data_IF_876046594614
#
_entry.id   IF_876046594614
#
_cell.length_a   1.000
_cell.length_b   1.000
_cell.length_c   1.000
_cell.angle_alpha   90.00
_cell.angle_beta   90.00
_cell.angle_gamma   90.00
#
_symmetry.space_group_name_H-M   'P 1'
#
loop_
_entity.id
_entity.type
_entity.pdbx_description
1 polymer ?
#
# COMPACT_ATOMS: atom_id res chain seq x y z
N UNK A 1 -15.28 15.07 -1.13
CA UNK A 1 -16.02 15.07 -0.04
C UNK A 1 -15.47 14.73 1.55
N UNK A 2 -15.25 13.70 1.60
CA UNK A 2 -15.13 12.99 2.67
C UNK A 2 -13.34 12.75 2.99
N UNK A 3 -12.68 13.31 2.07
CA UNK A 3 -11.47 13.24 2.09
C UNK A 3 -10.58 14.44 2.77
N UNK A 4 -11.60 15.56 1.97
CA UNK A 4 -11.31 16.92 2.47
C UNK A 4 -11.59 17.18 4.01
N UNK A 5 -12.70 16.66 4.56
CA UNK A 5 -13.25 16.87 5.53
C UNK A 5 -12.37 16.44 6.61
N UNK A 6 -11.95 14.86 6.09
CA UNK A 6 -10.89 14.10 6.77
C UNK A 6 -9.51 15.07 7.29
N UNK A 7 -8.82 15.59 6.00
CA UNK A 7 -8.22 16.27 6.34
C UNK A 7 -8.35 17.99 7.11
N UNK A 8 -9.61 18.34 7.22
CA UNK A 8 -9.60 20.09 7.45
C UNK A 8 -9.86 19.40 9.50
N UNK A 9 -10.05 18.34 9.57
CA UNK A 9 -10.21 17.91 11.13
C UNK A 9 -9.09 17.32 11.62
N UNK A 10 -7.92 17.49 11.27
CA UNK A 10 -6.33 16.92 11.56
C UNK A 10 -5.29 15.90 10.65
N UNK A 11 -6.73 15.16 9.94
CA UNK A 11 -5.72 13.97 9.24
C UNK A 11 -4.79 14.52 8.32
N UNK A 12 -3.62 13.95 7.59
CA UNK A 12 -2.81 14.12 6.59
C UNK A 12 -3.20 13.57 5.74
N UNK A 13 -3.17 13.75 4.45
CA UNK A 13 -3.56 13.76 2.55
C UNK A 13 -2.76 13.52 1.94
N UNK A 14 -2.18 12.38 1.46
CA UNK A 14 -0.81 12.88 0.21
C UNK A 14 -1.57 12.10 -0.92
N UNK A 15 -1.63 12.81 -1.69
CA UNK A 15 -1.99 12.56 -3.41
C UNK A 15 -0.92 12.48 -3.96
N UNK A 16 -1.06 11.38 -4.95
CA UNK A 16 0.27 11.00 -5.48
C UNK A 16 -0.54 11.21 -7.36
N UNK A 17 0.38 12.11 -8.03
CA UNK A 17 -0.02 12.47 -9.33
C UNK A 17 -1.52 12.91 -9.73
N UNK A 18 -2.26 12.29 -10.81
CA UNK A 18 -3.60 12.93 -11.31
C UNK A 18 -4.78 11.91 -10.46
N UNK A 19 -4.90 11.57 -9.43
CA UNK A 19 -5.59 10.74 -8.33
C UNK A 19 -6.76 11.81 -8.55
N UNK A 20 -7.97 11.10 -8.47
CA UNK A 20 -9.05 11.63 -8.40
C UNK A 20 -9.28 12.91 -9.67
N UNK A 21 -8.34 12.56 -10.85
CA UNK A 21 -9.17 13.00 -12.09
C UNK A 21 -10.38 12.61 -12.62
N UNK A 22 -11.20 11.66 -12.53
CA UNK A 22 -11.87 11.06 -13.38
C UNK A 22 -12.81 10.12 -12.14
N UNK A 23 -14.18 9.76 -12.38
CA UNK A 23 -14.97 9.20 -11.82
C UNK A 23 -14.71 7.79 -12.28
N UNK A 24 -15.71 7.11 -11.43
CA UNK A 24 -15.57 5.17 -11.34
C UNK A 24 -16.52 5.26 -12.69
N UNK A 25 -16.55 5.92 -13.71
CA UNK A 25 -17.18 5.63 -15.68
C UNK A 25 -15.91 5.65 -16.30
N UNK A 26 -14.39 6.13 -15.45
CA UNK A 26 -13.33 7.50 -16.21
C UNK A 26 -13.61 7.92 -16.99
N UNK A 27 -14.74 9.33 -17.04
CA UNK A 27 -14.72 10.42 -17.39
C UNK A 27 -14.41 11.17 -16.44
N UNK A 28 -13.76 12.47 -16.76
CA UNK A 28 -13.09 13.57 -15.90
C UNK A 28 -14.40 14.21 -15.41
N UNK A 29 -14.03 14.23 -14.24
CA UNK A 29 -14.76 15.48 -13.45
C UNK A 29 -14.49 16.91 -14.17
N UNK A 30 -15.19 17.87 -13.83
CA UNK A 30 -15.45 19.20 -13.96
C UNK A 30 -14.22 20.03 -13.46
N UNK A 31 -14.70 19.86 -12.39
CA UNK A 31 -13.45 19.98 -10.84
C UNK A 31 -12.89 18.84 -10.21
N UNK A 32 -11.56 18.30 -9.99
CA UNK A 32 -10.65 17.97 -9.35
C UNK A 32 -11.03 18.39 -8.05
N UNK A 33 -11.87 17.61 -7.00
CA UNK A 33 -11.67 17.97 -5.71
C UNK A 33 -10.70 18.01 -4.49
N UNK A 34 -9.98 17.23 -5.30
CA UNK A 34 -8.68 17.23 -4.68
C UNK A 34 -7.55 17.97 -4.42
N UNK A 35 -7.62 18.73 -6.09
CA UNK A 35 -6.93 19.66 -6.45
C UNK A 35 -7.56 20.73 -5.56
N UNK A 36 -8.69 21.37 -5.94
CA UNK A 36 -9.31 21.81 -4.84
C UNK A 36 -8.24 22.37 -2.80
N UNK A 37 -8.04 21.14 -2.33
CA UNK A 37 -7.39 21.42 -1.22
C UNK A 37 -5.80 22.11 -1.77
N UNK A 38 -5.58 22.27 -2.42
CA UNK A 38 -4.20 23.11 -2.69
C UNK A 38 -4.76 24.43 -3.35
N UNK A 39 -6.21 24.90 -3.33
CA UNK A 39 -6.76 26.23 -3.66
C UNK A 39 -6.27 26.41 -5.61
N UNK A 40 -6.42 25.42 -6.24
CA UNK A 40 -6.52 24.63 -7.57
C UNK A 40 -7.37 24.17 -8.32
N UNK A 41 -7.75 24.70 -9.71
CA UNK A 41 -8.66 23.34 -10.38
C UNK A 41 -7.49 22.48 -10.73
N UNK A 42 -6.33 22.71 -10.73
CA UNK A 42 -5.52 21.32 -11.38
C UNK A 42 -4.49 21.06 -10.22
N UNK A 43 -3.73 20.28 -10.34
CA UNK A 43 -2.54 19.76 -9.74
C UNK A 43 -1.33 20.62 -10.15
N UNK A 44 -0.72 20.70 -8.68
CA UNK A 44 0.32 21.80 -8.16
C UNK A 44 1.68 20.94 -9.30
N UNK A 45 2.32 21.47 -10.19
CA UNK A 45 3.81 21.00 -10.89
C UNK A 45 4.76 20.72 -9.92
N UNK A 46 4.43 20.99 -8.70
CA UNK A 46 5.76 20.74 -7.15
C UNK A 46 5.29 20.03 -6.69
N UNK A 47 6.19 18.88 -6.12
CA UNK A 47 5.75 18.72 -4.71
C UNK A 47 5.13 20.05 -3.91
N UNK A 48 3.91 19.84 -3.25
CA UNK A 48 3.66 20.86 -2.39
C UNK A 48 2.62 20.40 -1.25
N UNK A 49 3.12 21.02 -0.57
CA UNK A 49 2.24 21.04 0.78
C UNK A 49 1.55 22.32 1.39
N UNK A 50 0.22 21.49 1.89
CA UNK A 50 -0.66 23.27 2.32
C UNK A 50 -1.49 22.16 3.45
N UNK A 51 -1.14 23.34 4.41
CA UNK A 51 -2.27 23.38 5.77
C UNK A 51 -3.65 23.80 5.18
N UNK A 52 -4.60 22.60 5.84
CA UNK A 52 -5.85 22.62 5.03
C UNK A 52 -6.90 22.53 6.73
N UNK A 53 -6.93 23.25 7.42
CA UNK A 53 -8.18 23.44 8.85
C UNK A 53 -6.98 23.12 9.50
N UNK A 54 -6.91 22.12 10.43
CA UNK A 54 -6.52 21.26 11.27
C UNK A 54 -5.47 20.78 10.74
N UNK A 55 -5.51 19.88 9.42
CA UNK A 55 -4.75 19.29 8.97
C UNK A 55 -3.88 19.42 7.78
N UNK A 56 -3.44 18.89 7.16
CA UNK A 56 -2.18 18.89 5.86
C UNK A 56 -2.79 18.26 4.76
N UNK A 57 -2.47 19.21 3.93
CA UNK A 57 -2.04 17.84 2.47
C UNK A 57 -1.07 18.09 2.24
N UNK A 58 -0.79 16.77 1.52
CA UNK A 58 0.71 17.01 0.42
C UNK A 58 0.46 16.41 -1.00
N UNK A 59 0.66 16.77 -1.78
CA UNK A 59 0.98 16.54 -3.34
C UNK A 59 2.07 16.28 -3.62
N UNK A 60 2.59 14.85 -4.27
CA UNK A 60 3.54 14.23 -4.97
C UNK A 60 3.20 14.30 -6.67
N UNK A 61 3.85 15.40 -7.46
CA UNK A 61 4.29 14.66 -9.03
C UNK A 61 4.00 13.00 -9.24
N UNK A 62 3.72 12.96 -9.88
CA UNK A 62 4.05 11.41 -10.28
C UNK A 62 3.94 11.81 -12.00
N UNK A 63 5.07 11.95 -12.73
CA UNK A 63 4.94 11.87 -14.21
C UNK A 63 5.10 10.26 -14.46
N UNK A 64 3.83 9.89 -14.71
CA UNK A 64 4.14 8.27 -15.43
C UNK A 64 4.25 8.12 -16.78
N UNK A 65 5.39 7.85 -17.59
CA UNK A 65 6.07 7.62 -18.62
C UNK A 65 4.63 7.22 -19.70
N UNK A 66 4.63 7.40 -20.90
CA UNK A 66 3.46 7.03 -21.77
C UNK A 66 3.54 5.23 -22.33
N UNK A 67 4.45 4.68 -21.91
CA UNK A 67 4.96 3.51 -21.75
C UNK A 67 4.34 3.44 -20.28
N UNK A 68 2.37 3.43 -20.13
CA UNK A 68 2.06 2.77 -19.02
C UNK A 68 2.16 1.45 -18.40
N UNK A 69 2.31 0.70 -19.51
CA UNK A 69 3.08 -0.81 -18.37
C UNK A 69 3.51 -1.22 -20.04
N UNK A 70 4.34 -2.48 -19.52
CA UNK A 70 5.34 -3.48 -20.20
C UNK A 70 5.88 -3.13 -21.33
N UNK A 71 7.05 -3.72 -21.36
CA UNK A 71 7.64 -3.74 -22.86
C UNK A 71 6.67 -4.47 -24.02
N UNK A 72 6.50 -3.55 -25.15
CA UNK A 72 5.06 -4.45 -25.81
C UNK A 72 5.56 -6.17 -25.89
N UNK A 73 4.33 -7.06 -25.87
CA UNK A 73 4.63 -8.17 -25.96
C UNK A 73 5.23 -8.35 -27.33
N UNK A 74 6.01 -9.40 -27.26
CA UNK A 74 6.13 -10.47 -28.45
C UNK A 74 5.53 -11.15 -28.21
N UNK A 75 5.03 -12.12 -29.63
CA UNK A 75 3.64 -12.81 -30.01
C UNK A 75 3.34 -13.91 -28.78
N UNK A 76 1.79 -14.18 -28.79
CA UNK A 76 0.73 -14.06 -27.88
C UNK A 76 1.28 -15.73 -27.29
N UNK A 77 2.34 -16.30 -27.81
CA UNK A 77 2.81 -17.61 -27.30
C UNK A 77 3.35 -17.70 -26.18
N UNK A 78 3.80 -16.64 -25.08
CA UNK A 78 4.98 -16.68 -23.70
C UNK A 78 4.48 -16.41 -22.51
N UNK A 79 2.77 -15.79 -23.08
CA UNK A 79 2.09 -15.04 -21.68
C UNK A 79 1.06 -15.61 -21.27
N UNK A 80 0.80 -16.63 -20.45
CA UNK A 80 -0.43 -17.11 -19.18
C UNK A 80 0.29 -17.07 -18.44
N UNK A 81 0.01 -15.99 -17.66
CA UNK A 81 0.53 -15.86 -15.97
C UNK A 81 -0.88 -16.56 -14.99
N UNK A 82 -1.61 -16.76 -15.08
CA UNK A 82 -3.01 -17.48 -14.31
C UNK A 82 -3.73 -18.94 -15.04
N UNK A 83 -3.40 -19.78 -14.74
CA UNK A 83 -4.81 -21.12 -15.12
C UNK A 83 -6.22 -20.63 -14.73
N UNK A 84 -7.09 -21.48 -14.85
CA UNK A 84 -8.37 -21.16 -14.80
C UNK A 84 -8.98 -21.34 -13.45
N UNK A 85 -7.92 -22.35 -12.70
CA UNK A 85 -7.89 -22.13 -10.89
C UNK A 85 -7.59 -20.52 -10.13
N UNK A 86 -7.01 -19.74 -10.66
CA UNK A 86 -6.63 -18.92 -9.97
C UNK A 86 -7.40 -17.18 -10.25
N UNK A 87 -7.85 -17.35 -11.63
CA UNK A 87 -8.96 -16.17 -12.36
C UNK A 87 -10.69 -16.90 -11.17
N UNK A 88 -10.66 -17.41 -10.40
CA UNK A 88 -11.70 -18.02 -9.61
C UNK A 88 -11.70 -17.45 -7.68
N UNK A 89 -10.18 -17.33 -7.61
CA UNK A 89 -9.80 -16.90 -6.44
C UNK A 89 -9.38 -15.39 -6.53
N UNK A 90 -9.54 -14.96 -7.49
CA UNK A 90 -9.11 -13.61 -7.16
C UNK A 90 -9.64 -12.61 -8.80
N UNK A 91 -10.67 -12.12 -8.62
CA UNK A 91 -11.73 -11.98 -9.07
C UNK A 91 -11.27 -10.50 -10.16
N UNK A 92 -10.16 -10.03 -9.75
CA UNK A 92 -9.83 -8.37 -10.04
C UNK A 92 -8.21 -8.14 -9.90
N UNK A 93 -7.49 -9.27 -10.69
CA UNK A 93 -6.03 -9.09 -11.18
C UNK A 93 -6.34 -8.84 -12.71
N UNK A 94 -5.89 -7.30 -12.79
CA UNK A 94 -5.20 -7.24 -14.47
C UNK A 94 -3.97 -8.09 -14.63
N UNK A 95 -4.06 -8.42 -15.96
CA UNK A 95 -2.63 -8.95 -16.78
C UNK A 95 -1.46 -8.38 -16.42
N UNK A 96 -0.81 -6.97 -15.26
CA UNK A 96 -0.16 -6.74 -15.15
C UNK A 96 1.06 -7.17 -13.82
N UNK A 97 0.93 -8.50 -13.77
CA UNK A 97 1.80 -9.20 -12.46
C UNK A 97 2.61 -9.97 -13.38
N UNK A 98 3.48 -9.01 -14.64
CA UNK A 98 4.43 -9.66 -15.07
C UNK A 98 5.99 -9.72 -14.40
N UNK A 99 6.08 -10.86 -13.21
CA UNK A 99 7.68 -10.89 -12.95
C UNK A 99 8.50 -9.62 -13.39
N UNK A 100 8.94 -8.71 -12.75
CA UNK A 100 9.95 -7.60 -13.11
C UNK A 100 10.08 -6.84 -14.06
N UNK A 101 8.94 -6.68 -14.83
CA UNK A 101 8.95 -6.21 -16.25
C UNK A 101 8.20 -4.69 -15.90
N UNK A 102 8.18 -3.47 -14.77
CA UNK A 102 7.95 -2.63 -14.30
C UNK A 102 9.26 -1.91 -15.65
N UNK A 103 8.71 -0.65 -16.36
CA UNK A 103 10.08 0.34 -17.03
C UNK A 103 10.58 0.90 -16.13
N UNK A 104 11.98 0.39 -16.48
CA UNK A 104 12.96 1.39 -15.20
C UNK A 104 12.94 2.29 -14.37
N UNK A 105 12.65 3.66 -15.69
CA UNK A 105 12.32 4.98 -15.24
C UNK A 105 10.95 4.76 -14.54
N UNK A 106 9.92 4.45 -15.09
CA UNK A 106 8.70 4.16 -14.05
C UNK A 106 8.97 3.56 -12.66
N UNK A 107 9.79 2.22 -12.42
CA UNK A 107 10.14 2.48 -11.20
C UNK A 107 10.79 3.01 -10.32
N UNK A 108 11.82 3.10 -10.71
CA UNK A 108 12.57 4.77 -9.95
C UNK A 108 11.70 5.91 -9.85
N UNK A 109 11.02 6.18 -10.00
CA UNK A 109 9.44 6.93 -9.85
C UNK A 109 9.02 6.69 -8.85
N UNK A 110 8.34 5.40 -8.72
CA UNK A 110 7.39 4.87 -7.80
C UNK A 110 8.30 4.68 -6.51
N UNK A 111 9.55 3.83 -6.42
CA UNK A 111 10.29 4.07 -5.50
C UNK A 111 10.71 5.09 -4.77
N UNK A 112 10.58 6.31 -5.88
CA UNK A 112 11.08 7.81 -4.87
C UNK A 112 9.91 8.07 -4.36
N UNK A 113 8.82 8.40 -4.93
CA UNK A 113 7.85 8.74 -4.43
C UNK A 113 6.89 7.79 -2.84
N UNK A 114 7.24 6.29 -2.95
CA UNK A 114 7.33 5.73 -1.63
C UNK A 114 8.28 6.55 -0.65
N UNK A 115 9.63 6.09 -1.04
CA UNK A 115 10.57 6.73 0.28
C UNK A 115 10.24 8.50 0.62
N UNK A 116 9.65 9.48 -0.04
CA UNK A 116 8.77 10.64 -0.13
C UNK A 116 7.59 10.51 0.85
N UNK A 117 6.62 9.71 0.97
CA UNK A 117 5.89 9.10 1.41
C UNK A 117 6.21 8.84 2.68
N UNK A 118 7.09 7.58 3.06
CA UNK A 118 7.54 7.40 4.09
C UNK A 118 7.74 9.05 5.04
N UNK A 119 8.96 9.27 4.34
CA UNK A 119 9.13 10.26 5.48
C UNK A 119 8.46 11.74 5.54
N UNK A 120 7.58 11.79 4.77
CA UNK A 120 6.22 13.17 4.83
C UNK A 120 5.73 12.50 6.39
N UNK A 121 5.42 11.19 6.30
CA UNK A 121 4.51 10.73 7.62
C UNK A 121 5.36 10.34 8.53
N UNK A 122 6.76 10.65 8.86
CA UNK A 122 7.72 10.77 9.95
C UNK A 122 7.75 9.27 10.10
N UNK A 123 7.86 8.07 9.15
CA UNK A 123 7.86 6.53 9.48
C UNK A 123 6.56 6.09 10.31
N UNK A 124 5.07 7.22 10.09
CA UNK A 124 3.98 6.40 10.90
C UNK A 124 2.93 5.94 9.42
N UNK A 125 4.04 4.66 9.16
CA UNK A 125 3.30 4.14 7.61
C UNK A 125 3.34 2.55 8.20
N UNK A 126 2.28 1.84 7.55
CA UNK A 126 2.58 0.53 7.72
C UNK A 126 2.93 -0.07 6.13
N UNK A 127 4.12 -0.65 6.74
CA UNK A 127 5.31 -1.37 4.77
C UNK A 127 5.71 -2.46 5.71
N UNK A 128 6.18 -3.07 4.68
CA UNK A 128 7.17 -4.14 4.56
C UNK A 128 8.74 -2.99 4.46
N UNK A 129 9.68 -3.14 5.56
CA UNK A 129 11.14 -2.37 5.72
C UNK A 129 11.46 -2.92 4.40
N UNK A 130 11.69 -4.11 4.37
CA UNK A 130 12.52 -4.76 2.74
C UNK A 130 11.65 -4.65 1.57
N UNK A 131 11.82 -4.72 0.25
CA UNK A 131 11.34 -4.85 -0.33
C UNK A 131 10.94 -6.45 -0.83
N UNK A 132 9.61 -6.77 -0.72
CA UNK A 132 9.11 -7.89 -1.55
C UNK A 132 8.21 -7.66 -2.38
N UNK A 133 8.98 -7.73 -3.98
CA UNK A 133 8.16 -7.01 -4.60
C UNK A 133 6.72 -7.87 -4.95
N UNK A 134 6.31 -8.92 -5.24
CA UNK A 134 5.17 -9.89 -5.07
C UNK A 134 4.66 -9.60 -3.87
N UNK A 135 4.63 -8.85 -2.52
CA UNK A 135 3.59 -8.97 -1.21
C UNK A 135 3.37 -8.05 -1.20
N UNK A 136 1.72 -8.13 -1.23
CA UNK A 136 1.21 -7.06 -0.51
C UNK A 136 0.89 -7.18 0.90
N UNK A 137 0.79 -6.12 1.50
CA UNK A 137 0.11 -6.01 3.04
C UNK A 137 -0.28 -4.84 3.04
N UNK A 138 -1.74 -5.06 3.34
CA UNK A 138 -3.04 -4.63 3.90
C UNK A 138 -2.97 -4.36 5.72
N UNK A 139 -3.60 -3.30 6.30
CA UNK A 139 -3.76 -2.90 7.44
C UNK A 139 -5.45 -2.40 7.61
N UNK A 140 -6.08 -3.18 8.24
CA UNK A 140 -7.21 -3.37 8.77
C UNK A 140 -7.65 -2.78 10.48
N UNK A 141 -8.55 -1.67 10.97
CA UNK A 141 -8.96 -1.99 12.26
C UNK A 141 -9.88 -1.76 12.54
N UNK A 142 -10.84 -3.24 13.25
CA UNK A 142 -12.37 -2.76 14.10
C UNK A 142 -12.80 -1.88 14.48
N UNK A 143 -13.68 -1.61 14.11
CA UNK A 143 -14.53 -0.83 14.87
C UNK A 143 -14.38 -0.21 16.39
N UNK A 144 -14.59 -1.18 16.67
CA UNK A 144 -13.57 -1.40 18.42
C UNK A 144 -12.31 -1.20 19.03
N UNK A 145 -11.80 -1.25 17.69
CA UNK A 145 -10.11 -0.61 17.97
C UNK A 145 -9.55 -1.36 18.95
N UNK A 146 -10.22 -2.94 19.72
CA UNK A 146 -9.01 -4.01 20.34
C UNK A 146 -8.03 -4.68 19.60
N UNK A 147 -7.83 -4.62 18.43
CA UNK A 147 -6.65 -5.16 17.51
C UNK A 147 -6.70 -4.38 16.09
N UNK A 148 -5.33 -4.94 15.37
CA UNK A 148 -5.24 -4.80 14.32
C UNK A 148 -4.95 -5.60 13.29
N UNK A 149 -5.50 -6.31 11.87
CA UNK A 149 -5.55 -7.10 10.67
C UNK A 149 -4.44 -6.63 10.57
N UNK A 150 -3.23 -7.02 9.53
CA UNK A 150 -2.24 -6.70 8.26
C UNK A 150 -2.21 -8.47 8.04
N UNK A 151 -2.95 -7.76 7.01
CA UNK A 151 -2.93 -9.19 5.78
C UNK A 151 -1.61 -8.92 4.98
N UNK A 152 -1.56 -10.28 4.78
CA UNK A 152 -0.52 -10.65 3.21
C UNK A 152 -0.95 -11.27 2.21
N UNK A 153 -0.56 -10.91 1.23
CA UNK A 153 -0.90 -11.49 0.12
C UNK A 153 0.20 -11.63 -1.12
N UNK A 154 0.67 -12.99 -1.26
CA UNK A 154 1.66 -13.10 -2.14
C UNK A 154 1.75 -13.60 -3.44
N UNK A 155 1.86 -13.01 -4.35
CA UNK A 155 1.48 -13.36 -5.98
C UNK A 155 2.66 -13.77 -6.64
N UNK A 156 3.33 -13.87 -5.92
CA UNK A 156 4.50 -14.93 -6.57
C UNK A 156 4.36 -16.38 -7.14
N UNK A 157 3.20 -16.72 -7.85
CA UNK A 157 2.77 -17.95 -8.35
C UNK A 157 2.69 -17.79 -9.76
N UNK A 158 2.98 -19.52 -9.86
CA UNK A 158 3.20 -19.66 -11.95
C UNK A 158 1.96 -20.06 -11.76
N UNK A 159 1.94 -20.04 -13.49
CA UNK A 159 0.64 -20.60 -13.87
C UNK A 159 0.24 -21.94 -13.34
N UNK A 160 1.68 -22.56 -13.67
CA UNK A 160 0.97 -24.01 -13.05
C UNK A 160 0.58 -24.46 -11.84
N UNK A 161 0.72 -22.86 -10.67
CA UNK A 161 0.45 -22.97 -9.40
C UNK A 161 1.38 -23.28 -8.62
N UNK A 162 2.46 -23.08 -9.02
CA UNK A 162 3.94 -23.53 -8.20
C UNK A 162 4.13 -21.57 -7.45
N UNK A 163 4.37 -21.86 -6.21
CA UNK A 163 4.24 -20.70 -5.11
C UNK A 163 5.52 -20.91 -4.80
N UNK A 164 5.89 -19.49 -4.63
CA UNK A 164 7.45 -19.27 -4.96
C UNK A 164 7.22 -18.29 -2.87
N UNK A 165 7.35 -19.21 -1.99
CA UNK A 165 7.05 -18.21 -0.60
C UNK A 165 8.30 -17.24 -0.59
N UNK A 166 7.35 -16.57 -0.09
CA UNK A 166 7.84 -14.99 0.61
C UNK A 166 8.34 -15.16 1.98
N UNK A 167 9.67 -15.52 2.10
CA UNK A 167 10.34 -15.72 3.50
C UNK A 167 10.92 -14.42 4.50
N UNK A 168 11.27 -14.89 5.58
CA UNK A 168 11.77 -13.08 6.59
C UNK A 168 11.57 -11.87 6.37
N UNK A 169 9.66 -11.72 6.34
CA UNK A 169 9.54 -10.03 5.78
C UNK A 169 9.80 -9.09 7.49
N UNK A 170 10.33 -8.36 7.29
CA UNK A 170 10.47 -7.32 7.96
C UNK A 170 9.39 -6.69 7.95
N UNK A 171 8.58 -6.40 9.04
CA UNK A 171 7.23 -5.92 8.73
C UNK A 171 7.10 -4.30 9.74
N UNK A 172 6.50 -3.48 9.46
CA UNK A 172 6.65 -2.55 10.44
C UNK A 172 5.06 -1.89 10.05
N UNK A 173 4.47 -2.07 11.64
CA UNK A 173 3.11 -1.44 11.43
C UNK A 173 2.94 -0.23 12.33
N UNK A 174 2.04 0.75 11.81
CA UNK A 174 1.40 2.22 12.27
C UNK A 174 0.20 1.83 13.14
N UNK A 175 0.10 1.97 14.50
CA UNK A 175 -0.90 1.69 15.08
C UNK A 175 -1.40 3.25 14.96
N UNK A 176 -3.06 3.35 15.40
CA UNK A 176 -3.82 4.14 15.95
C UNK A 176 -3.15 4.98 16.89
N UNK A 177 -3.60 6.49 16.82
CA UNK A 177 -3.03 7.11 17.72
C UNK A 177 -3.99 6.72 18.82
N UNK A 178 -2.95 6.81 20.25
CA UNK A 178 -3.54 6.46 21.58
C UNK A 178 -2.97 4.84 21.60
N UNK A 179 -3.32 4.34 20.93
CA UNK A 179 -2.97 2.66 21.02
C UNK A 179 -1.41 2.38 21.17
N UNK A 180 -1.43 0.96 22.15
CA UNK A 180 -0.19 0.51 21.97
C UNK A 180 -0.72 -1.49 21.57
N UNK A 181 0.58 -1.64 21.11
CA UNK A 181 0.57 -3.23 21.08
C UNK A 181 0.74 -3.93 22.42
N UNK A 182 -0.30 -4.99 22.63
CA UNK A 182 0.16 -5.62 23.82
C UNK A 182 0.71 -6.97 23.47
N UNK A 183 0.11 -7.51 22.01
CA UNK A 183 1.10 -8.92 21.58
C UNK A 183 0.56 -8.88 20.13
N UNK A 184 1.53 -9.63 19.58
CA UNK A 184 1.58 -9.98 17.64
C UNK A 184 1.73 -11.11 17.84
N UNK A 185 0.31 -12.12 16.96
CA UNK A 185 0.74 -13.05 16.59
C UNK A 185 0.80 -13.22 15.03
N UNK A 186 1.36 -14.14 14.50
CA UNK A 186 1.14 -14.74 12.72
C UNK A 186 0.96 -15.82 12.54
N UNK A 187 0.33 -16.22 11.30
CA UNK A 187 0.18 -17.47 10.13
C UNK A 187 0.72 -16.96 8.30
N UNK A 188 1.47 -17.74 8.38
CA UNK A 188 1.28 -17.66 6.78
C UNK A 188 0.87 -18.75 6.03
N UNK A 189 -0.27 -19.32 6.67
CA UNK A 189 -1.23 -20.29 6.07
C UNK A 189 -2.28 -20.76 6.55
N UNK A 190 -2.89 -19.60 7.56
CA UNK A 190 -4.05 -19.38 8.52
C UNK A 190 -4.43 -20.66 9.31
N UNK A 191 -2.90 -21.87 9.17
CA UNK A 191 -3.55 -22.96 9.95
C UNK A 191 -3.19 -22.78 12.09
N UNK A 192 -2.15 -22.27 12.17
CA UNK A 192 -1.86 -21.73 13.58
C UNK A 192 -1.42 -20.45 13.93
N UNK A 193 -1.79 -19.91 14.66
CA UNK A 193 -1.72 -18.36 15.35
C UNK A 193 -0.53 -18.38 16.22
N UNK A 194 1.45 -18.16 15.82
CA UNK A 194 1.87 -18.11 16.82
C UNK A 194 2.95 -17.00 17.22
N UNK A 195 2.74 -16.58 18.75
CA UNK A 195 3.36 -15.29 18.74
C UNK A 195 4.21 -14.82 18.18
N UNK A 196 4.61 -13.73 18.01
CA UNK A 196 5.89 -13.08 17.71
C UNK A 196 6.26 -11.83 18.59
N UNK A 197 7.37 -11.86 18.56
CA UNK A 197 8.44 -10.66 19.15
C UNK A 197 8.21 -9.50 18.24
N UNK A 198 7.96 -8.23 18.89
CA UNK A 198 8.36 -7.22 18.24
C UNK A 198 8.81 -6.17 19.27
N UNK A 199 9.50 -5.24 18.34
CA UNK A 199 10.58 -3.89 18.54
C UNK A 199 8.89 -2.70 18.62
N UNK A 200 9.15 -1.97 19.18
CA UNK A 200 8.00 -0.48 19.88
C UNK A 200 9.17 0.76 19.28
N UNK A 201 8.74 1.66 18.69
CA UNK A 201 8.73 2.81 18.49
C UNK A 201 8.01 3.97 18.57
N UNK A 202 7.84 5.22 19.23
CA UNK A 202 6.97 6.60 19.34
C UNK A 202 7.57 7.03 18.14
N UNK A 203 6.66 7.65 17.15
CA UNK A 203 6.78 8.59 16.08
C UNK A 203 5.09 9.26 15.88
N UNK A 204 5.86 10.85 15.84
CA UNK A 204 4.46 11.86 15.83
C UNK A 204 3.23 11.16 16.90
N UNK A 205 3.48 11.09 17.87
CA UNK A 205 2.47 10.52 19.21
C UNK A 205 1.95 8.89 18.77
N UNK A 206 2.33 8.51 18.13
CA UNK A 206 1.38 7.22 17.69
C UNK A 206 2.68 6.07 17.95
N UNK A 207 2.56 5.10 18.23
CA UNK A 207 3.28 3.65 18.38
C UNK A 207 3.51 3.21 16.71
N UNK A 208 4.77 2.60 16.62
CA UNK A 208 5.02 1.76 15.13
C UNK A 208 5.74 0.68 16.21
N UNK A 209 5.24 -0.59 15.75
CA UNK A 209 5.84 -1.37 15.76
C UNK A 209 6.52 -2.32 14.75
N UNK A 210 7.78 -3.14 15.19
CA UNK A 210 7.97 -3.72 14.08
C UNK A 210 8.75 -5.15 14.42
N UNK A 211 8.06 -6.01 13.58
CA UNK A 211 8.46 -7.66 13.91
C UNK A 211 8.77 -8.71 12.54
N UNK A 212 9.55 -9.82 12.76
CA UNK A 212 9.71 -10.51 11.62
C UNK A 212 8.62 -11.77 10.67
N UNK A 213 8.00 -11.45 9.92
CA UNK A 213 6.94 -12.75 9.51
C UNK A 213 7.69 -13.84 8.47
N UNK A 214 8.06 -14.85 9.15
CA UNK A 214 8.31 -16.06 9.25
C UNK A 214 8.56 -16.33 6.95
N UNK A 215 7.21 -17.13 6.95
CA UNK A 215 6.95 -17.65 5.96
C UNK A 215 5.23 -16.95 5.52
N UNK A 216 5.04 -16.63 4.66
CA UNK A 216 3.85 -16.46 3.63
C UNK A 216 3.81 -16.91 1.85
N UNK A 217 3.00 -18.07 2.38
CA UNK A 217 2.77 -18.85 0.74
C UNK A 217 1.88 -18.15 -0.06
N UNK A 218 0.55 -18.20 0.17
CA UNK A 218 -0.33 -17.39 -1.00
C UNK A 218 -0.81 -16.49 0.22
N UNK A 219 -1.00 -16.35 0.98
CA UNK A 219 -1.74 -15.57 2.69
C UNK A 219 -1.50 -15.28 3.69
N UNK A 220 -1.22 -14.77 4.14
CA UNK A 220 -0.96 -14.40 5.53
C UNK A 220 -2.05 -13.48 6.34
N UNK A 221 -1.90 -13.92 7.98
CA UNK A 221 -2.71 -12.90 8.87
C UNK A 221 -1.30 -12.42 10.07
N UNK A 222 -1.59 -11.05 10.52
CA UNK A 222 -0.84 -11.03 11.85
C UNK A 222 -2.09 -10.04 12.38
N UNK A 223 -2.14 -10.45 13.47
CA UNK A 223 -2.91 -10.10 14.50
C UNK A 223 -2.52 -9.31 15.73
N UNK A 224 -2.54 -8.05 15.90
CA UNK A 224 -1.68 -7.16 16.40
C UNK A 224 -3.16 -6.86 17.79
N UNK A 225 -2.91 -6.82 18.56
CA UNK A 225 -3.57 -6.86 19.84
C UNK A 225 -3.50 -5.60 20.58
N UNK A 226 -4.37 -4.74 20.81
CA UNK A 226 -4.21 -3.56 21.27
C UNK A 226 -4.65 -2.92 22.59
N UNK A 227 -4.42 -2.20 23.06
CA UNK A 227 -4.10 -1.90 24.52
C UNK A 227 -4.42 0.09 24.23
#
# INVERSE_FOLDING_TARGET
EALKRYVEKGGTLVVLGNSGAKDEFNLPHEQIVLAGLFGRTEYPAKLTEKKVGKGRACYIPLNLPASRFLIPSKEKGEFTTFGPTMANVFADIPEGYTRSRIDPALRVSLEAAAQKVVALLDDRVTRLVEQKPYVEITAMAPQDGSRMLVHFVNYDVTVDGDITPAKNMDVQVALPQGKKAKSVHFDGALAQMRPLQFSTARKGGAQVIRFQADEVQVYGLAVVELE
#
